data_IF_696407013963
#
_entry.id   IF_696407013963
#
_cell.length_a   1.000
_cell.length_b   1.000
_cell.length_c   1.000
_cell.angle_alpha   90.00
_cell.angle_beta   90.00
_cell.angle_gamma   90.00
#
_symmetry.space_group_name_H-M   'P 1'
#
loop_
_entity.id
_entity.type
_entity.pdbx_description
1 polymer ?
#
# COMPACT_ATOMS: atom_id res chain seq x y z
N UNK A 1 -15.16 -23.34 10.86
CA UNK A 1 -15.61 -22.76 9.47
C UNK A 1 -15.06 -23.46 8.63
N UNK A 2 -15.38 -24.10 7.07
CA UNK A 2 -15.06 -24.51 6.49
C UNK A 2 -14.28 -23.68 5.48
N UNK A 3 -13.16 -24.37 5.09
CA UNK A 3 -12.15 -23.55 4.93
C UNK A 3 -12.47 -24.33 3.33
N UNK A 4 -13.06 -25.06 2.69
CA UNK A 4 -12.87 -25.66 1.50
C UNK A 4 -14.43 -24.72 0.68
N UNK A 5 -15.45 -24.62 1.37
CA UNK A 5 -16.77 -23.91 1.30
C UNK A 5 -16.13 -22.47 1.09
N UNK A 6 -15.33 -21.95 1.77
CA UNK A 6 -15.07 -20.45 1.66
C UNK A 6 -14.12 -20.22 -0.11
N UNK A 7 -12.72 -21.21 -0.24
CA UNK A 7 -12.39 -21.54 -1.27
C UNK A 7 -13.42 -21.45 -2.43
N UNK A 8 -14.19 -22.79 -2.18
CA UNK A 8 -15.22 -23.08 -3.82
C UNK A 8 -15.98 -21.34 -3.72
N UNK A 9 -16.15 -20.55 -3.21
CA UNK A 9 -16.71 -19.54 -3.71
C UNK A 9 -15.87 -18.17 -4.18
N UNK A 10 -14.89 -18.33 -4.19
CA UNK A 10 -13.75 -17.55 -4.94
C UNK A 10 -13.74 -17.89 -5.98
N UNK A 11 -14.06 -16.78 -7.04
CA UNK A 11 -14.38 -16.60 -8.49
C UNK A 11 -12.52 -15.38 -8.67
N UNK A 12 -11.65 -15.82 -9.52
CA UNK A 12 -11.39 -15.34 -10.16
C UNK A 12 -11.42 -14.26 -10.76
N UNK A 13 -11.31 -12.79 -10.55
CA UNK A 13 -11.62 -11.84 -11.75
C UNK A 13 -10.88 -10.96 -12.13
N UNK A 14 -9.07 -10.92 -11.44
CA UNK A 14 -8.27 -10.83 -12.63
C UNK A 14 -6.71 -11.52 -11.82
N UNK A 15 -6.08 -11.27 -13.01
CA UNK A 15 -4.86 -11.96 -12.54
C UNK A 15 -3.70 -11.20 -13.16
N UNK A 16 -2.62 -11.02 -12.79
CA UNK A 16 -1.49 -9.93 -12.69
C UNK A 16 -0.27 -11.02 -12.78
N UNK A 17 0.87 -10.59 -14.03
CA UNK A 17 2.35 -10.99 -13.58
C UNK A 17 2.67 -9.61 -13.40
N UNK A 18 3.90 -9.96 -13.15
CA UNK A 18 4.92 -8.51 -12.68
C UNK A 18 6.48 -9.24 -12.63
N UNK A 19 7.57 -8.71 -13.28
CA UNK A 19 8.48 -8.44 -12.98
C UNK A 19 8.96 -7.81 -11.74
N UNK A 20 9.91 -9.38 -10.80
CA UNK A 20 10.38 -9.05 -9.43
C UNK A 20 11.19 -8.08 -9.14
N UNK A 21 11.20 -6.88 -8.57
CA UNK A 21 12.50 -5.90 -8.17
C UNK A 21 13.03 -6.32 -6.88
N UNK A 22 14.36 -6.43 -6.73
CA UNK A 22 15.25 -6.60 -5.60
C UNK A 22 15.03 -5.31 -4.77
N UNK A 23 15.01 -5.62 -3.72
CA UNK A 23 14.97 -4.14 -2.39
C UNK A 23 16.75 -3.52 -2.94
N UNK A 24 16.69 -2.79 -2.94
CA UNK A 24 18.56 -1.80 -2.95
C UNK A 24 18.28 -0.88 -1.47
N UNK A 25 19.30 -0.79 -0.89
CA UNK A 25 19.34 -0.09 0.59
C UNK A 25 17.74 0.56 0.92
N UNK A 26 16.77 -0.24 1.04
CA UNK A 26 15.92 -0.53 1.52
C UNK A 26 15.03 -0.05 0.87
N UNK A 27 14.74 0.40 -0.09
CA UNK A 27 13.78 0.69 -1.31
C UNK A 27 13.51 -0.44 -2.77
N UNK A 28 12.56 -0.73 -3.30
CA UNK A 28 11.95 -1.31 -4.46
C UNK A 28 11.77 -0.21 -5.79
N UNK A 29 11.80 1.37 -5.19
CA UNK A 29 10.96 2.45 -5.87
C UNK A 29 10.00 1.76 -6.94
N UNK A 30 8.80 0.95 -6.06
CA UNK A 30 7.68 0.38 -6.87
C UNK A 30 6.61 0.33 -6.19
N UNK A 31 5.43 1.22 -6.99
CA UNK A 31 3.87 1.22 -6.08
C UNK A 31 3.03 0.22 -6.78
N UNK A 32 2.36 -0.55 -6.30
CA UNK A 32 1.33 -1.58 -7.00
C UNK A 32 0.03 -0.68 -6.39
N UNK A 33 -0.68 -0.61 -7.86
CA UNK A 33 -1.94 0.17 -8.03
C UNK A 33 -2.92 -0.86 -8.49
N UNK A 34 -4.04 -0.96 -7.39
CA UNK A 34 -5.20 -1.90 -7.90
C UNK A 34 -6.30 -0.93 -7.70
N UNK A 35 -7.30 -0.87 -8.78
CA UNK A 35 -8.17 -0.33 -8.73
C UNK A 35 -9.60 -1.16 -8.48
N UNK A 36 -10.34 -1.47 -7.63
CA UNK A 36 -11.23 -2.77 -7.49
C UNK A 36 -12.91 -2.37 -7.86
N UNK A 37 -12.97 -1.25 -8.44
CA UNK A 37 -14.12 -0.98 -9.57
C UNK A 37 -13.60 -1.43 -10.71
N UNK A 38 -12.74 -0.82 -11.57
CA UNK A 38 -12.58 -1.59 -12.94
C UNK A 38 -11.73 -2.81 -13.17
N UNK A 39 -11.16 -3.39 -11.78
CA UNK A 39 -10.24 -4.46 -12.06
C UNK A 39 -9.13 -4.21 -12.96
N UNK A 40 -8.48 -2.77 -12.96
CA UNK A 40 -6.86 -2.47 -13.20
C UNK A 40 -5.85 -2.71 -12.18
N UNK A 41 -4.96 -2.94 -12.66
CA UNK A 41 -3.72 -3.46 -12.19
C UNK A 41 -2.24 -3.15 -12.49
N UNK A 42 -2.07 -1.88 -12.45
CA UNK A 42 -0.42 -1.29 -13.07
C UNK A 42 0.53 -1.04 -11.64
N UNK A 43 1.78 -1.08 -12.37
CA UNK A 43 2.92 -0.69 -11.37
C UNK A 43 3.18 1.16 -12.13
N UNK A 44 3.78 1.57 -10.89
CA UNK A 44 4.27 2.81 -10.86
C UNK A 44 5.42 2.92 -10.33
N UNK A 45 6.51 4.20 -10.65
CA UNK A 45 7.36 3.98 -10.22
C UNK A 45 7.48 5.11 -9.10
N UNK A 46 8.24 4.71 -7.66
CA UNK A 46 8.22 5.59 -6.86
C UNK A 46 9.09 7.04 -7.72
N UNK A 47 8.50 8.43 -7.48
CA UNK A 47 9.28 9.63 -7.56
C UNK A 47 10.41 9.91 -6.98
N UNK A 48 11.93 10.40 -7.49
CA UNK A 48 12.83 10.60 -6.91
C UNK A 48 12.00 11.83 -5.63
N UNK A 49 11.72 12.89 -6.40
CA UNK A 49 11.45 13.55 -4.92
C UNK A 49 10.78 13.13 -3.81
N UNK A 50 9.71 12.12 -3.98
CA UNK A 50 8.62 11.44 -3.35
C UNK A 50 9.33 10.68 -2.34
N UNK A 51 10.61 9.84 -2.93
CA UNK A 51 11.34 9.10 -1.89
C UNK A 51 12.36 9.66 -0.99
N UNK A 52 13.03 10.99 -1.44
CA UNK A 52 13.70 12.03 -0.74
C UNK A 52 12.76 12.72 0.06
N UNK A 53 11.95 13.28 -0.18
CA UNK A 53 11.09 14.13 0.89
C UNK A 53 10.06 13.35 2.25
N UNK A 54 9.46 12.05 1.59
CA UNK A 54 8.70 11.60 2.16
C UNK A 54 9.48 10.07 3.03
N UNK A 55 10.28 9.64 2.43
CA UNK A 55 10.80 8.63 3.09
C UNK A 55 10.28 7.35 2.82
N UNK A 56 8.89 7.40 3.25
CA UNK A 56 8.33 5.54 3.22
C UNK A 56 7.27 5.84 3.83
N UNK A 57 6.70 4.74 4.34
CA UNK A 57 5.40 4.60 5.36
C UNK A 57 4.43 5.57 5.39
N UNK A 58 4.02 6.17 6.64
CA UNK A 58 3.29 7.26 6.49
C UNK A 58 3.92 8.34 5.24
N UNK A 59 4.73 8.53 5.12
CA UNK A 59 5.09 9.89 4.20
C UNK A 59 4.47 9.35 2.58
N UNK A 60 4.87 8.34 2.34
CA UNK A 60 4.20 7.93 0.91
C UNK A 60 3.27 7.51 0.93
N UNK A 61 2.67 7.27 1.78
CA UNK A 61 0.46 7.03 2.36
C UNK A 61 0.18 8.51 2.07
N UNK A 62 0.38 9.77 2.82
CA UNK A 62 -0.37 10.86 2.44
C UNK A 62 0.17 11.67 1.73
N UNK A 63 1.25 11.09 0.69
CA UNK A 63 1.86 11.88 -0.44
C UNK A 63 0.62 11.26 -1.64
N UNK A 64 0.57 10.05 -2.18
CA UNK A 64 -0.56 9.37 -2.98
C UNK A 64 -1.58 9.63 -2.87
N UNK A 65 -2.19 9.89 -1.26
CA UNK A 65 -4.03 9.98 -0.31
C UNK A 65 -4.16 11.32 -1.23
N UNK A 66 -2.94 12.52 -0.95
CA UNK A 66 -3.21 13.75 -1.86
C UNK A 66 -2.96 13.96 -2.89
N UNK A 67 -2.01 12.83 -3.62
CA UNK A 67 -2.36 12.97 -5.39
C UNK A 67 -4.08 12.14 -5.86
N UNK A 68 -4.50 11.54 -5.24
CA UNK A 68 -5.39 10.98 -5.51
C UNK A 68 -7.10 11.42 -4.83
N UNK A 69 -6.84 12.42 -4.17
CA UNK A 69 -8.17 13.21 -3.78
C UNK A 69 -8.28 14.75 -3.93
N UNK A 70 -9.50 15.04 -3.42
CA UNK A 70 -9.39 16.26 -4.17
C UNK A 70 -10.23 17.17 -1.79
N UNK A 71 -9.73 18.43 -1.90
CA UNK A 71 -9.90 18.82 -0.68
C UNK A 71 -11.20 18.85 0.09
N UNK A 72 -12.24 18.51 -0.26
CA UNK A 72 -13.58 17.73 0.21
C UNK A 72 -14.31 16.71 -0.24
N UNK A 73 -13.29 15.36 -0.98
CA UNK A 73 -13.29 14.47 -0.85
C UNK A 73 -14.16 13.76 0.60
N UNK A 74 -15.25 12.98 -0.06
CA UNK A 74 -15.59 12.28 1.24
C UNK A 74 -15.29 10.76 1.31
N UNK A 75 -15.71 10.31 2.56
CA UNK A 75 -14.60 9.06 3.09
C UNK A 75 -15.27 7.70 1.98
N UNK A 76 -15.87 7.88 1.39
CA UNK A 76 -16.91 6.57 0.49
C UNK A 76 -16.44 7.62 -1.02
N UNK A 77 -15.75 8.15 -1.11
CA UNK A 77 -16.14 8.52 -2.65
C UNK A 77 -14.76 7.17 -3.30
N UNK A 78 -14.90 6.89 -4.83
CA UNK A 78 -13.65 6.14 -5.66
C UNK A 78 -12.74 6.74 -5.37
N UNK A 79 -12.76 7.82 -4.95
CA UNK A 79 -11.19 8.58 -5.46
C UNK A 79 -10.41 8.29 -3.67
N UNK A 80 -11.25 7.86 -3.23
CA UNK A 80 -10.35 7.87 -1.31
C UNK A 80 -9.78 6.33 -1.50
N UNK A 81 -8.81 6.33 -1.76
CA UNK A 81 -7.69 5.55 -1.86
C UNK A 81 -7.29 4.97 -0.58
N UNK A 82 -6.94 3.60 -0.22
CA UNK A 82 -6.29 2.76 0.87
C UNK A 82 -5.07 2.74 0.47
N UNK A 83 -3.70 3.45 0.86
CA UNK A 83 -2.28 3.43 0.97
C UNK A 83 -1.82 2.19 2.15
N UNK A 84 -1.45 1.40 1.58
CA UNK A 84 -0.36 0.76 2.54
C UNK A 84 0.66 0.51 2.21
N UNK A 85 1.86 1.12 2.82
CA UNK A 85 3.43 1.33 2.78
C UNK A 85 4.12 1.16 3.81
N UNK A 86 5.32 0.91 3.93
CA UNK A 86 6.35 0.08 4.71
C UNK A 86 7.54 1.40 5.00
N UNK A 87 7.53 1.49 6.07
CA UNK A 87 8.98 2.27 5.91
C UNK A 87 10.55 1.51 5.24
N UNK A 88 11.87 2.49 4.56
CA UNK A 88 12.93 1.78 4.34
C UNK A 88 13.68 0.50 4.89
N UNK A 89 13.31 1.03 6.40
CA UNK A 89 13.55 -0.31 7.30
C UNK A 89 12.20 -1.28 7.56
N UNK A 90 11.57 -1.19 6.63
CA UNK A 90 10.71 -2.53 6.61
C UNK A 90 11.39 -3.26 6.58
N UNK A 91 10.69 -4.52 7.32
CA UNK A 91 11.32 -6.33 6.96
C UNK A 91 12.89 -6.16 7.24
N UNK A 92 13.98 -5.37 7.62
CA UNK A 92 15.24 -6.04 8.36
C UNK A 92 15.10 -6.44 9.50
N UNK A 93 15.90 -7.64 9.67
CA UNK A 93 15.70 -8.80 10.52
C UNK A 93 16.61 -8.35 11.40
N UNK A 94 18.10 -7.54 11.22
CA UNK A 94 18.92 -6.81 12.27
C UNK A 94 18.37 -6.24 13.09
N UNK A 95 17.41 -5.62 13.26
CA UNK A 95 16.66 -4.79 14.12
C UNK A 95 15.47 -5.30 14.76
N UNK A 96 14.88 -5.10 15.57
CA UNK A 96 13.91 -5.52 16.66
C UNK A 96 12.71 -4.50 16.14
N UNK A 97 11.42 -4.60 15.90
CA UNK A 97 10.30 -4.08 15.71
C UNK A 97 10.14 -3.26 13.90
N UNK A 98 11.11 -3.78 13.05
CA UNK A 98 10.96 -2.98 11.81
C UNK A 98 9.66 -3.75 10.76
N UNK A 99 8.57 -4.81 11.09
CA UNK A 99 7.99 -5.47 10.71
C UNK A 99 6.53 -4.25 10.47
N UNK A 100 7.15 -3.28 10.45
CA UNK A 100 5.78 -2.27 10.79
C UNK A 100 4.96 -1.97 8.86
N UNK A 101 3.34 -1.61 9.15
CA UNK A 101 2.80 -1.25 7.75
C UNK A 101 1.88 0.43 8.36
N UNK A 102 1.94 0.96 7.29
CA UNK A 102 1.39 2.21 7.94
C UNK A 102 -0.07 2.05 6.40
N UNK A 103 -1.55 2.09 7.16
CA UNK A 103 -2.78 2.48 6.00
C UNK A 103 -2.89 3.61 6.52
N UNK A 104 -3.12 4.08 5.17
CA UNK A 104 -3.44 5.75 5.28
C UNK A 104 -4.76 5.80 4.31
N UNK A 105 -5.48 6.72 5.27
CA UNK A 105 -6.88 6.62 4.06
C UNK A 105 -8.18 8.17 4.84
N UNK A 106 -8.84 8.45 4.01
CA UNK A 106 -9.67 9.76 4.77
C UNK A 106 -10.98 8.27 5.56
N UNK A 107 -10.81 8.84 7.01
CA UNK A 107 -11.71 8.05 7.99
C UNK A 107 -13.06 8.22 7.94
N UNK A 108 -14.26 7.04 7.90
CA UNK A 108 -15.42 7.08 8.11
C UNK A 108 -16.03 8.12 9.08
N UNK A 109 -15.47 7.91 10.02
CA UNK A 109 -15.62 8.22 11.35
C UNK A 109 -15.49 9.34 11.92
N UNK A 110 -14.34 10.27 11.32
CA UNK A 110 -14.06 11.63 11.20
C UNK A 110 -14.09 12.34 10.54
N UNK A 111 -14.27 11.75 9.06
CA UNK A 111 -14.00 12.51 7.83
C UNK A 111 -12.81 13.21 7.72
N UNK A 112 -11.74 12.90 8.08
CA UNK A 112 -10.65 13.36 8.43
C UNK A 112 -8.97 12.60 7.70
N UNK A 113 -8.08 13.05 7.09
CA UNK A 113 -7.01 12.01 6.80
C UNK A 113 -6.31 11.19 7.92
N UNK A 114 -6.31 9.95 8.12
CA UNK A 114 -6.08 9.05 9.07
C UNK A 114 -5.00 8.11 8.36
N UNK A 115 -4.21 8.01 9.12
CA UNK A 115 -2.78 6.87 9.25
C UNK A 115 -3.48 6.01 10.58
N UNK A 116 -2.85 4.94 10.39
CA UNK A 116 -2.83 3.44 11.48
C UNK A 116 -1.86 2.60 11.07
N UNK A 117 -0.73 2.57 12.47
CA UNK A 117 0.71 1.75 12.46
C UNK A 117 0.13 0.55 12.49
N UNK A 118 0.12 -0.68 12.03
CA UNK A 118 0.18 -2.30 12.76
C UNK A 118 1.27 -2.73 12.17
N UNK A 119 1.88 -3.72 13.33
CA UNK A 119 2.69 -4.67 13.50
C UNK A 119 2.78 -5.89 12.23
N UNK A 120 3.20 -7.03 12.13
CA UNK A 120 3.11 -8.15 11.73
C UNK A 120 4.38 -8.06 10.52
N UNK A 121 3.16 -9.10 9.18
CA UNK A 121 4.69 -9.28 7.93
C UNK A 121 3.46 -8.71 7.07
N UNK A 122 2.66 -7.86 6.87
CA UNK A 122 2.26 -7.72 5.75
C UNK A 122 3.35 -6.70 5.19
N UNK A 123 3.76 -5.64 5.58
CA UNK A 123 4.29 -4.68 5.32
C UNK A 123 5.47 -4.80 4.29
N UNK A 124 6.69 -5.96 5.55
CA UNK A 124 7.68 -6.74 5.44
C UNK A 124 7.30 -7.42 3.67
N UNK A 125 6.74 -8.22 3.53
CA UNK A 125 5.82 -9.01 2.49
C UNK A 125 5.68 -8.68 1.40
N UNK A 126 4.81 -7.13 1.49
CA UNK A 126 4.80 -6.26 0.43
C UNK A 126 6.03 -5.79 0.02
N UNK A 127 7.26 -5.28 0.21
CA UNK A 127 8.49 -4.97 0.11
C UNK A 127 9.25 -6.14 -0.49
N UNK A 128 9.03 -7.31 0.07
CA UNK A 128 9.93 -8.61 -0.24
C UNK A 128 9.39 -9.04 -1.70
N UNK A 129 7.67 -8.46 -1.91
CA UNK A 129 7.49 -8.86 -3.62
C UNK A 129 7.67 -8.16 -4.09
N UNK A 130 8.64 -6.79 -3.95
CA UNK A 130 8.77 -5.80 -4.81
C UNK A 130 8.34 -4.13 -5.05
N UNK A 131 7.53 -4.06 -3.96
CA UNK A 131 6.64 -2.92 -3.70
C UNK A 131 7.28 -1.94 -2.57
N UNK A 132 7.15 -0.99 -2.43
CA UNK A 132 7.14 0.08 -1.32
C UNK A 132 6.03 0.29 -1.05
N UNK A 133 5.01 0.39 -1.85
CA UNK A 133 3.60 1.49 -1.30
C UNK A 133 2.52 0.15 -2.43
N UNK A 134 1.59 0.08 -1.90
CA UNK A 134 0.27 -0.85 -2.29
C UNK A 134 -1.21 0.54 -2.11
N UNK A 135 -1.63 1.09 -2.92
CA UNK A 135 -2.40 1.75 -3.62
C UNK A 135 -3.37 0.55 -3.81
N UNK A 136 -4.80 0.88 -3.02
CA UNK A 136 -6.41 -0.08 -3.33
C UNK A 136 -7.19 1.14 -3.75
N UNK A 137 -7.93 1.54 -4.62
CA UNK A 137 -8.85 2.00 -5.09
C UNK A 137 -10.11 1.40 -5.01
#
# INVERSE_FOLDING_TARGET
>A
MDIQAIKEKHKLVKEYSYEWVPVDKGYTDKILYINVGTNEIKEKDVPLEMKEKFIGGKGYGLRLLWDATEPRTPWNDPSNEIIISSGPIGGITQYSGTGKSLVVSISPQTGSVMDSNVGGFFGPFLKFAGYDALELQ
#
